data_IF_951115777995
#
_entry.id   IF_951115777995
#
_cell.length_a   1.000
_cell.length_b   1.000
_cell.length_c   1.000
_cell.angle_alpha   90.00
_cell.angle_beta   90.00
_cell.angle_gamma   90.00
#
_symmetry.space_group_name_H-M   'P 1'
#
loop_
_entity.id
_entity.type
_entity.pdbx_description
1 polymer ?
#
# COMPACT_ATOMS: atom_id res chain seq x y z
N UNK A 1 -17.06 25.65 10.68
CA UNK A 1 -18.44 24.91 9.57
C UNK A 1 -18.02 23.57 9.25
N UNK A 2 -19.19 23.11 9.60
CA UNK A 2 -19.36 21.26 8.95
C UNK A 2 -19.44 21.07 7.49
N UNK A 3 -18.20 21.04 7.13
CA UNK A 3 -17.80 19.97 5.21
C UNK A 3 -18.40 18.92 5.35
N UNK A 4 -19.49 18.70 4.95
CA UNK A 4 -20.03 17.40 4.10
C UNK A 4 -19.21 17.16 3.33
N UNK A 5 -19.09 15.52 3.74
CA UNK A 5 -18.02 14.76 3.04
C UNK A 5 -18.94 14.25 2.28
N UNK A 6 -19.05 14.19 0.82
CA UNK A 6 -19.56 13.90 0.01
C UNK A 6 -18.50 12.50 -0.74
N UNK A 7 -18.21 11.55 -0.21
CA UNK A 7 -17.76 10.29 -0.65
C UNK A 7 -18.92 10.37 -1.86
N UNK A 8 -18.31 10.49 -2.97
CA UNK A 8 -19.17 10.10 -4.60
C UNK A 8 -18.29 9.13 -5.00
N UNK A 9 -18.66 7.46 -4.15
CA UNK A 9 -18.84 6.49 -5.02
C UNK A 9 -19.42 6.43 -6.36
N UNK A 10 -18.52 6.63 -7.02
CA UNK A 10 -19.13 6.23 -8.70
C UNK A 10 -19.83 4.94 -9.10
N UNK A 11 -21.32 5.00 -8.41
CA UNK A 11 -22.07 3.73 -8.73
C UNK A 11 -22.34 3.76 -10.25
N UNK A 12 -21.56 2.56 -10.50
CA UNK A 12 -21.94 2.10 -11.64
C UNK A 12 -22.72 1.15 -11.75
N UNK A 13 -23.92 1.22 -13.18
CA UNK A 13 -25.24 0.44 -13.32
C UNK A 13 -24.88 -0.64 -14.01
N UNK A 14 -24.51 -1.82 -13.62
CA UNK A 14 -24.40 -3.14 -14.47
C UNK A 14 -25.93 -3.57 -15.76
N UNK A 15 -25.55 -3.12 -16.82
CA UNK A 15 -26.34 -3.76 -17.50
C UNK A 15 -25.94 -5.39 -18.26
N UNK A 16 -27.09 -6.08 -17.79
CA UNK A 16 -27.37 -7.03 -17.96
C UNK A 16 -28.10 -7.84 -19.71
N UNK A 17 -27.10 -8.29 -20.58
CA UNK A 17 -27.67 -9.01 -21.43
C UNK A 17 -27.66 -10.34 -21.37
N UNK A 18 -28.82 -11.10 -21.10
CA UNK A 18 -28.90 -12.31 -20.99
C UNK A 18 -28.86 -13.33 -22.40
N UNK A 19 -28.88 -14.60 -22.92
CA UNK A 19 -29.20 -15.51 -23.65
C UNK A 19 -27.96 -15.88 -24.27
N UNK A 20 -27.93 -17.38 -23.86
CA UNK A 20 -28.36 -18.37 -24.00
C UNK A 20 -27.77 -19.57 -25.49
N UNK A 21 -27.43 -20.64 -25.05
CA UNK A 21 -27.37 -21.97 -26.01
C UNK A 21 -26.82 -23.12 -25.03
N UNK A 22 -27.19 -24.27 -24.89
CA UNK A 22 -26.36 -25.22 -24.34
C UNK A 22 -25.47 -26.07 -25.55
N UNK A 23 -24.32 -26.38 -24.77
CA UNK A 23 -24.08 -28.27 -24.93
C UNK A 23 -23.12 -28.68 -24.05
N UNK A 24 -23.75 -29.58 -23.68
CA UNK A 24 -23.32 -31.44 -23.30
C UNK A 24 -21.48 -32.01 -22.73
N UNK A 25 -21.73 -31.98 -21.35
CA UNK A 25 -20.74 -33.07 -20.60
C UNK A 25 -20.49 -33.88 -21.73
N UNK A 26 -19.01 -34.55 -21.56
CA UNK A 26 -19.14 -36.12 -21.70
C UNK A 26 -17.82 -35.99 -20.74
N UNK A 27 -17.93 -36.95 -19.69
CA UNK A 27 -17.06 -37.47 -18.40
C UNK A 27 -16.36 -38.88 -19.40
N UNK A 28 -15.03 -39.27 -18.72
CA UNK A 28 -14.48 -40.68 -17.94
C UNK A 28 -13.27 -40.84 -18.89
N UNK A 29 -12.39 -42.12 -18.62
CA UNK A 29 -11.59 -41.55 -16.97
C UNK A 29 -10.19 -42.27 -17.25
N UNK A 30 -9.48 -42.55 -16.52
CA UNK A 30 -8.26 -43.03 -15.59
C UNK A 30 -6.90 -42.55 -16.05
N UNK A 31 -5.79 -42.27 -15.66
CA UNK A 31 -5.52 -43.40 -14.76
C UNK A 31 -4.07 -42.98 -13.69
N UNK A 32 -4.29 -43.58 -11.93
CA UNK A 32 -3.30 -43.01 -11.13
C UNK A 32 -1.73 -43.74 -11.60
N UNK A 33 -0.84 -43.32 -11.23
CA UNK A 33 0.47 -43.92 -10.67
C UNK A 33 0.94 -43.19 -9.71
N UNK A 34 2.09 -43.90 -9.00
CA UNK A 34 2.16 -43.83 -7.83
C UNK A 34 3.91 -43.04 -8.24
N UNK A 35 4.14 -42.10 -6.44
CA UNK A 35 5.20 -42.27 -5.90
C UNK A 35 6.50 -42.81 -6.25
N UNK A 36 7.66 -42.00 -6.47
CA UNK A 36 8.97 -41.98 -5.58
C UNK A 36 9.28 -41.11 -4.86
N UNK A 37 9.52 -41.34 -3.36
CA UNK A 37 9.96 -40.37 -2.18
C UNK A 37 11.69 -39.95 -2.90
N UNK A 38 12.13 -38.79 -3.29
CA UNK A 38 13.63 -38.68 -3.08
C UNK A 38 13.63 -37.01 -2.34
N UNK A 39 14.29 -37.05 -1.70
CA UNK A 39 15.09 -36.06 -0.28
C UNK A 39 15.61 -35.11 -1.00
N UNK A 40 15.70 -33.92 -0.94
CA UNK A 40 16.35 -32.90 -1.48
C UNK A 40 17.23 -32.25 -0.51
N UNK A 41 18.77 -32.15 -1.01
CA UNK A 41 19.96 -31.90 -0.64
C UNK A 41 19.73 -30.53 -0.58
N UNK A 42 20.61 -30.16 0.22
CA UNK A 42 21.52 -28.72 0.88
C UNK A 42 21.38 -27.64 -0.45
N UNK A 43 20.02 -26.55 -1.05
CA UNK A 43 20.91 -25.47 -2.08
C UNK A 43 21.95 -24.23 -1.55
N UNK A 44 22.73 -24.53 -2.06
CA UNK A 44 23.66 -23.09 -1.48
C UNK A 44 22.85 -22.17 -1.90
N UNK A 45 23.46 -21.13 -0.67
CA UNK A 45 22.93 -19.87 -1.63
C UNK A 45 23.26 -19.01 -2.52
N UNK A 46 22.23 -18.68 -3.25
CA UNK A 46 22.46 -18.30 -4.67
C UNK A 46 22.68 -16.56 -4.36
N UNK A 47 24.12 -16.62 -4.88
CA UNK A 47 24.34 -14.78 -4.83
C UNK A 47 23.93 -13.76 -6.17
N UNK A 48 22.64 -13.57 -6.21
CA UNK A 48 21.96 -12.63 -6.51
C UNK A 48 22.39 -11.06 -5.74
N UNK A 49 23.60 -10.42 -6.56
CA UNK A 49 24.49 -9.17 -6.39
C UNK A 49 23.41 -8.74 -7.73
N UNK A 50 22.51 -8.25 -7.80
CA UNK A 50 21.86 -6.77 -7.84
C UNK A 50 21.12 -6.30 -7.34
N UNK A 51 20.94 -5.16 -6.96
CA UNK A 51 19.71 -4.55 -6.71
C UNK A 51 18.60 -4.46 -8.13
N UNK A 52 17.73 -5.04 -8.88
CA UNK A 52 16.91 -5.65 -9.41
C UNK A 52 16.10 -4.52 -9.98
N UNK A 53 16.59 -2.98 -10.44
CA UNK A 53 16.22 -2.12 -11.03
C UNK A 53 14.67 -2.32 -11.61
N UNK A 54 13.70 -2.47 -10.61
CA UNK A 54 12.43 -2.96 -10.65
C UNK A 54 11.26 -2.22 -11.43
N UNK A 55 11.71 -2.49 -12.87
CA UNK A 55 10.27 -2.09 -13.47
C UNK A 55 9.90 -0.39 -13.73
N UNK A 56 11.15 0.58 -13.12
CA UNK A 56 10.56 1.99 -13.14
C UNK A 56 9.90 2.55 -14.14
N UNK A 57 9.47 1.77 -15.12
CA UNK A 57 9.47 3.13 -16.33
C UNK A 57 8.17 3.54 -16.07
N UNK A 58 7.73 4.44 -16.82
CA UNK A 58 6.25 5.04 -17.08
C UNK A 58 6.70 5.76 -18.17
N UNK A 59 5.41 4.87 -19.06
CA UNK A 59 5.45 5.20 -20.66
C UNK A 59 5.06 6.29 -20.88
N UNK A 60 4.52 7.15 -22.03
CA UNK A 60 4.21 8.60 -22.16
C UNK A 60 2.98 7.39 -23.36
N UNK A 61 3.04 6.21 -23.33
CA UNK A 61 1.95 5.30 -24.50
C UNK A 61 1.06 4.68 -23.42
N UNK A 62 -0.76 5.24 -23.74
CA UNK A 62 -1.53 4.68 -23.21
C UNK A 62 -1.84 3.50 -24.09
N UNK A 63 -1.96 2.29 -23.37
CA UNK A 63 -2.58 1.30 -23.88
C UNK A 63 -3.94 0.82 -24.78
N UNK A 64 -4.16 1.11 -25.58
CA UNK A 64 -5.61 1.07 -27.15
C UNK A 64 -6.35 0.39 -26.57
N UNK A 65 -6.33 -0.65 -25.80
CA UNK A 65 -7.50 -1.80 -25.41
C UNK A 65 -8.11 -1.81 -24.11
N UNK A 66 -8.02 -0.63 -23.25
CA UNK A 66 -8.24 -0.24 -22.40
C UNK A 66 -9.35 0.31 -21.80
N UNK A 67 -10.08 1.01 -23.14
CA UNK A 67 -11.25 1.50 -23.59
C UNK A 67 -11.23 2.80 -24.03
N UNK A 68 -11.69 3.53 -24.83
CA UNK A 68 -11.69 4.37 -25.54
C UNK A 68 -11.64 6.14 -23.96
N UNK A 69 -11.94 6.08 -23.14
CA UNK A 69 -12.25 6.98 -22.04
C UNK A 69 -10.48 7.04 -21.80
N UNK A 70 -10.10 6.51 -22.14
CA UNK A 70 -8.30 5.43 -21.56
C UNK A 70 -7.31 5.94 -22.60
N UNK A 71 -7.30 7.24 -23.20
CA UNK A 71 -6.83 7.76 -24.50
C UNK A 71 -5.47 8.73 -24.23
N UNK A 72 -4.84 8.90 -25.50
CA UNK A 72 -3.62 9.72 -24.94
C UNK A 72 -3.74 11.19 -24.88
N UNK A 73 -5.60 12.23 -25.21
CA UNK A 73 -6.01 13.21 -24.94
C UNK A 73 -6.17 13.61 -23.38
N UNK A 74 -6.88 12.57 -22.58
CA UNK A 74 -7.30 12.10 -21.60
C UNK A 74 -6.45 12.09 -20.11
N UNK A 75 -5.15 10.84 -20.55
CA UNK A 75 -4.02 10.69 -20.00
C UNK A 75 -3.09 10.42 -20.76
N UNK A 76 -1.26 11.02 -20.26
CA UNK A 76 -0.35 11.08 -20.82
C UNK A 76 0.83 10.33 -19.97
N UNK A 77 0.62 9.38 -19.27
CA UNK A 77 1.53 8.86 -18.44
C UNK A 77 0.55 7.40 -18.17
N UNK A 78 1.51 6.40 -18.27
CA UNK A 78 0.90 5.05 -18.15
C UNK A 78 2.07 3.89 -16.93
N UNK A 79 1.40 3.32 -16.48
CA UNK A 79 2.68 2.19 -15.58
C UNK A 79 1.71 0.79 -15.41
N UNK A 80 2.19 -0.20 -15.03
CA UNK A 80 0.78 -1.31 -14.47
C UNK A 80 2.03 -2.13 -13.59
N UNK A 81 1.56 -3.28 -12.71
CA UNK A 81 2.20 -4.29 -12.36
C UNK A 81 1.84 -4.82 -12.95
N UNK A 82 2.97 -6.31 -13.34
CA UNK A 82 2.24 -7.53 -13.74
C UNK A 82 2.28 -8.82 -12.78
N UNK A 83 1.27 -9.30 -13.25
CA UNK A 83 0.40 -10.49 -12.36
C UNK A 83 1.22 -12.06 -12.91
N UNK A 84 0.78 -12.65 -11.67
CA UNK A 84 1.96 -13.87 -12.00
C UNK A 84 1.23 -14.83 -13.46
N UNK A 85 0.52 -14.49 -13.82
CA UNK A 85 -0.33 -15.09 -15.28
C UNK A 85 0.10 -14.10 -16.15
N UNK A 86 1.09 -13.02 -16.43
CA UNK A 86 1.02 -12.40 -17.84
C UNK A 86 0.32 -11.12 -17.94
N UNK A 87 -0.54 -11.10 -16.95
CA UNK A 87 -1.53 -9.89 -16.84
C UNK A 87 -0.64 -8.64 -16.54
N UNK A 88 -1.97 -7.58 -16.21
CA UNK A 88 -1.35 -6.37 -16.00
C UNK A 88 -2.61 -5.98 -15.59
N UNK A 89 -2.08 -5.07 -14.19
CA UNK A 89 -3.05 -3.80 -13.62
C UNK A 89 -2.62 -2.62 -13.75
N UNK A 90 -3.62 -1.82 -14.48
CA UNK A 90 -2.85 -0.83 -15.18
C UNK A 90 -3.33 0.47 -14.51
N UNK A 91 -2.22 1.49 -14.51
CA UNK A 91 -2.38 2.55 -13.68
C UNK A 91 -1.96 3.56 -14.85
N UNK A 92 -2.86 4.62 -15.33
CA UNK A 92 -3.08 5.79 -15.85
C UNK A 92 -3.27 7.00 -15.12
N UNK A 93 -2.29 7.99 -15.66
CA UNK A 93 -2.33 9.33 -15.01
C UNK A 93 -2.73 10.35 -15.77
N UNK A 94 -2.93 11.31 -15.33
CA UNK A 94 -2.91 12.58 -16.28
C UNK A 94 -2.12 13.46 -15.97
N UNK A 95 -1.99 14.89 -16.42
CA UNK A 95 -0.46 15.76 -16.65
C UNK A 95 0.01 16.14 -15.35
N UNK A 96 -0.95 16.50 -14.32
CA UNK A 96 -0.51 17.15 -13.21
C UNK A 96 0.28 16.29 -12.32
N UNK A 97 -0.41 15.12 -12.44
CA UNK A 97 0.43 13.56 -11.35
C UNK A 97 1.91 13.52 -11.70
N UNK A 98 2.98 13.95 -10.60
CA UNK A 98 4.22 13.94 -10.49
C UNK A 98 4.51 12.15 -10.42
N UNK A 99 5.69 11.99 -11.36
CA UNK A 99 6.32 10.32 -11.54
C UNK A 99 6.23 10.06 -10.05
N UNK A 100 6.64 10.30 -8.87
CA UNK A 100 6.50 9.97 -7.34
C UNK A 100 5.51 9.67 -7.37
N UNK A 101 4.35 10.45 -7.32
CA UNK A 101 2.89 9.91 -7.40
C UNK A 101 3.07 8.75 -7.72
N UNK A 102 3.10 8.72 -8.99
CA UNK A 102 2.39 7.59 -9.96
C UNK A 102 3.48 6.13 -9.51
N UNK A 103 4.70 6.27 -9.03
CA UNK A 103 5.67 5.42 -8.20
C UNK A 103 5.00 4.84 -7.08
N UNK A 104 4.52 5.92 -6.33
CA UNK A 104 4.19 5.53 -5.18
C UNK A 104 2.98 5.22 -4.77
N UNK A 105 2.01 5.08 -6.02
CA UNK A 105 0.85 4.27 -6.03
C UNK A 105 1.18 3.08 -6.72
N UNK A 106 1.61 2.86 -7.56
CA UNK A 106 2.28 1.65 -7.82
C UNK A 106 2.72 0.92 -7.20
N UNK A 107 3.14 1.51 -6.42
CA UNK A 107 4.64 0.61 -5.02
C UNK A 107 3.64 0.09 -3.98
N UNK A 108 2.32 0.81 -3.48
CA UNK A 108 1.47 0.47 -2.66
C UNK A 108 0.32 -0.49 -3.22
N UNK A 109 0.10 -0.31 -4.40
CA UNK A 109 -0.77 -1.59 -5.60
C UNK A 109 0.37 -2.70 -5.00
N UNK A 110 1.39 -2.90 -5.30
CA UNK A 110 2.89 -3.71 -5.39
C UNK A 110 2.83 -4.38 -3.86
N UNK A 111 2.34 -3.51 -2.76
CA UNK A 111 2.83 -3.92 -1.33
C UNK A 111 1.50 -4.61 -1.21
N UNK A 112 0.27 -4.08 -1.45
CA UNK A 112 -0.85 -5.33 -1.30
C UNK A 112 -0.89 -6.36 -1.64
N UNK A 113 -0.40 -6.87 -2.98
CA UNK A 113 -0.01 -7.92 -3.83
C UNK A 113 1.12 -8.41 -3.39
N UNK A 114 1.72 -8.17 -2.49
CA UNK A 114 2.99 -8.48 -1.82
C UNK A 114 2.73 -10.17 -1.09
N UNK A 115 3.22 -11.31 -1.00
CA UNK A 115 2.93 -12.34 -0.36
C UNK A 115 3.35 -12.34 1.17
N UNK A 116 2.58 -12.64 2.11
CA UNK A 116 3.13 -12.45 3.84
C UNK A 116 2.70 -14.09 4.13
N UNK A 117 4.31 -14.71 3.61
CA UNK A 117 4.16 -16.17 4.20
C UNK A 117 3.88 -16.60 5.79
N UNK A 118 3.02 -17.67 5.57
CA UNK A 118 2.53 -17.60 6.88
C UNK A 118 1.38 -17.31 6.79
N UNK A 119 0.88 -16.27 6.76
CA UNK A 119 -0.49 -15.69 6.93
C UNK A 119 -1.81 -16.04 6.36
N UNK A 120 -3.25 -15.98 6.85
CA UNK A 120 -4.20 -17.44 6.31
C UNK A 120 -4.53 -17.11 5.18
N UNK A 121 -4.89 -16.04 4.48
CA UNK A 121 -5.03 -15.67 3.32
C UNK A 121 -4.06 -14.58 2.12
N UNK A 122 -2.88 -14.20 2.80
CA UNK A 122 -2.13 -13.37 2.34
C UNK A 122 -1.04 -14.37 1.78
N UNK A 123 -0.29 -15.60 2.37
CA UNK A 123 0.57 -16.61 1.85
C UNK A 123 1.59 -16.40 0.45
N UNK A 124 -0.12 -16.87 -0.49
CA UNK A 124 0.00 -16.41 -1.44
C UNK A 124 -0.95 -15.64 -2.18
N UNK A 125 -0.57 -14.23 -2.66
CA UNK A 125 -1.42 -13.71 -3.40
C UNK A 125 -1.88 -13.67 -5.11
N UNK A 126 -0.77 -14.73 -5.62
CA UNK A 126 -0.95 -14.68 -6.89
C UNK A 126 -2.21 -15.03 -7.51
N UNK A 127 -3.39 -15.76 -6.91
CA UNK A 127 -4.99 -15.45 -7.35
C UNK A 127 -5.68 -14.58 -7.20
N UNK A 128 -5.16 -13.72 -6.35
CA UNK A 128 -5.72 -12.27 -6.31
C UNK A 128 -5.37 -11.23 -7.43
N UNK A 129 -3.85 -11.09 -7.59
CA UNK A 129 -3.15 -10.45 -8.76
C UNK A 129 -3.68 -10.88 -10.44
N UNK A 130 -3.96 -12.09 -10.72
CA UNK A 130 -4.47 -12.36 -11.72
C UNK A 130 -5.60 -12.46 -11.66
N UNK A 131 -7.01 -12.09 -10.46
CA UNK A 131 -8.27 -12.25 -10.82
C UNK A 131 -8.13 -10.49 -11.19
N UNK A 132 -7.55 -9.73 -10.51
CA UNK A 132 -7.91 -8.44 -10.60
C UNK A 132 -7.22 -8.11 -12.40
N UNK A 133 -6.04 -8.51 -12.85
CA UNK A 133 -5.88 -8.38 -14.58
C UNK A 133 -7.10 -9.07 -14.83
N UNK A 134 -7.49 -10.28 -14.75
CA UNK A 134 -8.80 -10.47 -15.45
C UNK A 134 -9.90 -9.69 -15.62
N UNK A 135 -9.85 -8.97 -14.46
CA UNK A 135 -11.32 -8.10 -14.09
C UNK A 135 -10.63 -6.67 -14.32
N UNK A 136 -10.43 -6.48 -14.98
CA UNK A 136 -9.70 -5.11 -16.14
C UNK A 136 -9.43 -4.13 -15.28
N UNK A 137 -8.05 -4.76 -13.69
CA UNK A 137 -8.46 -3.88 -12.80
C UNK A 137 -7.43 -2.34 -13.76
N UNK A 138 -8.32 -0.93 -13.36
CA UNK A 138 -7.77 0.37 -13.83
C UNK A 138 -7.29 1.00 -12.28
N UNK A 139 -6.51 1.83 -12.28
CA UNK A 139 -6.05 2.69 -11.58
C UNK A 139 -5.96 4.17 -12.50
N UNK A 140 -6.88 5.24 -11.87
CA UNK A 140 -7.11 6.25 -12.60
C UNK A 140 -6.88 7.53 -11.78
N UNK A 141 -5.70 7.86 -12.33
CA UNK A 141 -5.02 9.09 -11.40
C UNK A 141 -5.37 10.18 -11.92
N UNK A 142 -6.25 11.06 -11.23
CA UNK A 142 -6.76 12.36 -11.76
C UNK A 142 -6.30 13.63 -11.31
N UNK A 143 -5.92 14.43 -12.67
CA UNK A 143 -5.98 15.77 -11.72
C UNK A 143 -6.63 16.42 -10.58
N UNK A 144 -6.47 17.41 -9.61
CA UNK A 144 -7.38 17.58 -8.71
C UNK A 144 -7.47 17.07 -7.76
N UNK A 145 -9.03 17.18 -6.83
CA UNK A 145 -9.36 16.56 -5.80
C UNK A 145 -11.10 16.12 -5.97
N UNK A 146 -11.67 15.23 -4.93
CA UNK A 146 -12.61 14.41 -5.30
C UNK A 146 -13.47 15.75 -5.09
N UNK A 147 -14.05 16.51 -5.51
CA UNK A 147 -15.05 17.77 -5.70
C UNK A 147 -15.53 17.65 -6.56
N UNK A 148 -15.92 16.89 -7.57
CA UNK A 148 -16.63 16.49 -8.61
C UNK A 148 -16.20 17.64 -10.07
N UNK A 149 -15.11 18.74 -9.58
CA UNK A 149 -13.85 19.33 -10.69
C UNK A 149 -13.67 18.43 -12.35
N UNK A 150 -13.13 17.58 -11.34
CA UNK A 150 -12.67 17.07 -13.05
C UNK A 150 -13.72 16.09 -13.76
N UNK A 151 -13.43 16.60 -15.15
CA UNK A 151 -14.35 16.38 -15.90
C UNK A 151 -14.47 14.66 -16.68
N UNK A 152 -13.67 14.15 -16.06
CA UNK A 152 -13.73 12.29 -16.26
C UNK A 152 -13.43 11.25 -15.00
N UNK A 153 -13.97 12.35 -13.73
CA UNK A 153 -14.62 11.43 -12.77
C UNK A 153 -15.59 10.51 -12.87
N UNK A 154 -16.53 11.10 -13.61
CA UNK A 154 -17.87 10.48 -13.80
C UNK A 154 -17.93 9.36 -14.96
N UNK A 155 -16.75 9.14 -16.15
CA UNK A 155 -16.41 8.89 -17.15
C UNK A 155 -15.45 7.66 -17.08
N UNK A 156 -14.61 7.62 -16.33
CA UNK A 156 -13.69 6.44 -15.88
C UNK A 156 -14.50 5.24 -14.98
N UNK A 157 -13.83 4.04 -15.91
CA UNK A 157 -14.64 2.97 -14.91
C UNK A 157 -13.51 2.59 -14.27
N UNK A 158 -12.39 2.86 -13.63
CA UNK A 158 -11.26 2.73 -13.08
C UNK A 158 -11.51 2.98 -11.73
N UNK A 159 -11.03 2.59 -10.93
CA UNK A 159 -10.73 3.43 -9.51
C UNK A 159 -10.28 4.70 -9.71
N UNK A 160 -11.02 5.92 -9.55
CA UNK A 160 -10.40 7.38 -9.51
C UNK A 160 -8.97 7.36 -7.82
N UNK A 161 -8.20 8.39 -7.84
CA UNK A 161 -7.54 8.12 -7.12
C UNK A 161 -6.86 9.99 -7.23
N UNK A 162 -7.16 11.01 -6.58
CA UNK A 162 -6.82 12.35 -6.96
C UNK A 162 -5.66 13.04 -6.62
N UNK A 163 -4.72 13.99 -7.49
CA UNK A 163 -3.83 14.49 -6.58
C UNK A 163 -3.20 15.29 -5.89
N UNK A 164 -4.62 15.87 -5.28
CA UNK A 164 -4.27 16.27 -4.44
C UNK A 164 -5.00 15.22 -2.90
N UNK A 165 -5.14 14.04 -3.50
CA UNK A 165 -4.77 12.52 -2.10
C UNK A 165 -3.55 12.32 -2.28
N UNK A 166 -2.65 12.63 -2.61
CA UNK A 166 -1.12 11.23 -3.20
C UNK A 166 -0.32 12.20 -2.57
N UNK A 167 -0.03 11.70 -1.29
CA UNK A 167 1.40 12.24 -0.79
C UNK A 167 2.35 11.53 -1.13
N UNK A 168 3.91 12.12 -0.47
CA UNK A 168 5.11 11.88 -1.33
C UNK A 168 5.89 11.46 -0.08
N UNK A 169 6.29 10.40 0.16
CA UNK A 169 7.52 10.46 1.34
C UNK A 169 8.82 11.35 1.60
N UNK A 170 8.70 12.81 2.44
CA UNK A 170 9.90 13.02 2.29
C UNK A 170 9.44 14.67 1.79
N UNK A 171 8.29 14.52 1.29
CA UNK A 171 7.57 15.84 0.54
C UNK A 171 7.11 16.58 1.76
N UNK A 172 6.68 17.96 1.46
CA UNK A 172 6.86 18.35 2.39
C UNK A 172 4.93 18.65 3.47
N UNK A 173 4.22 18.25 2.14
CA UNK A 173 2.48 17.32 2.50
C UNK A 173 2.91 16.09 3.61
N UNK A 174 3.87 15.18 3.31
CA UNK A 174 3.83 14.17 4.25
C UNK A 174 4.33 14.12 5.11
N UNK A 175 5.52 14.95 5.27
CA UNK A 175 6.23 15.56 6.61
C UNK A 175 5.24 16.25 7.68
N UNK A 176 4.72 17.20 6.71
CA UNK A 176 3.95 18.32 8.25
C UNK A 176 2.64 17.47 8.56
N UNK A 177 1.65 16.45 8.16
CA UNK A 177 0.62 15.92 8.39
C UNK A 177 -0.20 16.55 8.84
N UNK A 178 -0.56 17.65 8.04
CA UNK A 178 -1.92 18.47 8.67
C UNK A 178 -3.28 18.83 8.52
N UNK A 179 -3.32 17.43 7.83
CA UNK A 179 -4.71 17.16 7.83
C UNK A 179 -6.04 18.45 7.05
N UNK A 180 -4.97 19.20 6.26
CA UNK A 180 -5.79 19.92 5.28
C UNK A 180 -6.35 18.99 3.97
N UNK A 181 -5.64 18.01 3.77
CA UNK A 181 -6.12 17.02 2.58
C UNK A 181 -5.48 15.50 3.34
N UNK A 182 -6.00 14.55 3.58
CA UNK A 182 -5.84 12.93 3.86
C UNK A 182 -5.48 12.96 2.94
N UNK A 183 -4.03 11.97 3.09
CA UNK A 183 -3.46 10.80 1.89
C UNK A 183 -4.73 9.44 1.91
N UNK A 184 -5.00 9.83 0.53
CA UNK A 184 -6.45 8.63 0.14
C UNK A 184 -5.45 7.51 -0.56
N UNK A 185 -4.29 7.06 -0.76
CA UNK A 185 -3.46 6.63 -1.83
C UNK A 185 -3.18 4.99 -1.26
N UNK A 186 -3.93 5.13 0.06
CA UNK A 186 -3.84 3.94 0.89
C UNK A 186 -5.21 3.29 0.88
N UNK A 187 -6.17 4.32 1.30
CA UNK A 187 -7.94 3.98 0.55
C UNK A 187 -8.45 3.62 -0.38
N UNK A 188 -8.26 4.17 -1.57
CA UNK A 188 -8.23 4.47 -3.04
C UNK A 188 -7.87 2.74 -3.63
N UNK A 189 -6.03 2.40 -3.17
CA UNK A 189 -6.09 1.71 -4.20
C UNK A 189 -6.31 0.09 -3.27
N UNK A 190 -6.62 0.43 -1.87
CA UNK A 190 -7.30 -1.07 -1.43
C UNK A 190 -8.85 -1.38 -1.95
N UNK A 191 -9.24 -0.21 -2.43
CA UNK A 191 -11.10 -0.39 -2.68
C UNK A 191 -10.58 -1.00 -4.62
N UNK A 192 -9.44 -1.09 -5.28
CA UNK A 192 -9.27 -1.71 -6.46
C UNK A 192 -8.98 -3.05 -5.82
N UNK A 193 -7.84 -3.29 -5.22
CA UNK A 193 -7.61 -4.58 -4.84
C UNK A 193 -8.33 -5.51 -4.31
N UNK A 194 -9.56 -4.91 -3.53
CA UNK A 194 -10.67 -5.37 -2.92
C UNK A 194 -12.09 -5.97 -4.31
N UNK A 195 -12.57 -4.98 -4.80
CA UNK A 195 -12.94 -5.03 -5.89
C UNK A 195 -12.47 -5.99 -7.16
N UNK A 196 -11.72 -5.57 -7.62
CA UNK A 196 -11.05 -6.59 -8.72
C UNK A 196 -10.33 -7.41 -8.12
N UNK A 197 -9.74 -7.96 -6.89
CA UNK A 197 -9.11 -9.43 -6.57
C UNK A 197 -9.86 -9.89 -5.42
N UNK A 198 -9.73 -9.81 -4.49
CA UNK A 198 -10.40 -10.34 -3.13
C UNK A 198 -11.51 -10.72 -3.66
N UNK A 199 -12.69 -9.55 -3.97
CA UNK A 199 -14.14 -9.52 -3.74
C UNK A 199 -14.85 -8.82 -2.72
N UNK A 200 -15.86 -9.52 -3.56
CA UNK A 200 -17.37 -7.96 -2.56
C UNK A 200 -18.34 -9.58 -2.45
N UNK A 201 -18.79 -9.92 -1.45
CA UNK A 201 -19.33 -10.82 -1.42
C UNK A 201 -20.88 -10.13 -1.42
N UNK A 202 -22.16 -10.86 -2.05
CA UNK A 202 -23.71 -10.46 -1.68
C UNK A 202 -23.68 -9.73 -3.13
N UNK A 203 -25.42 -8.84 -3.25
CA UNK A 203 -25.66 -8.88 -4.18
C UNK A 203 -25.12 -7.25 -4.89
N UNK A 204 -24.73 -7.62 -5.82
CA UNK A 204 -23.91 -6.07 -6.32
C UNK A 204 -22.52 -6.14 -6.58
N UNK A 205 -22.00 -7.10 -5.61
CA UNK A 205 -20.78 -7.30 -5.29
C UNK A 205 -19.76 -7.95 -6.30
N UNK A 206 -18.97 -8.72 -6.40
CA UNK A 206 -18.21 -9.79 -7.37
C UNK A 206 -17.34 -10.88 -6.58
N UNK A 207 -17.64 -12.22 -6.60
CA UNK A 207 -17.30 -13.13 -5.99
C UNK A 207 -15.62 -12.89 -6.31
N UNK A 208 -14.59 -12.98 -5.70
CA UNK A 208 -13.25 -12.37 -6.10
C UNK A 208 -12.14 -14.27 -5.67
N UNK A 209 -10.93 -13.45 -5.84
CA UNK A 209 -10.16 -14.58 -5.91
C UNK A 209 -9.96 -15.02 -3.68
N UNK A 210 -10.62 -14.38 -2.74
CA UNK A 210 -10.46 -14.70 -1.49
C UNK A 210 -11.69 -14.56 -0.74
N UNK A 211 -12.79 -15.33 -1.38
CA UNK A 211 -14.10 -15.10 -0.63
C UNK A 211 -14.47 -15.39 1.11
N UNK A 212 -13.26 -16.36 1.45
CA UNK A 212 -13.39 -16.90 3.15
C UNK A 212 -12.62 -15.30 3.75
N UNK A 213 -11.76 -14.58 3.30
CA UNK A 213 -11.47 -13.63 3.77
C UNK A 213 -12.38 -12.23 3.89
N UNK A 214 -12.90 -12.45 2.71
CA UNK A 214 -13.93 -11.46 2.72
C UNK A 214 -15.27 -12.16 3.23
N UNK A 215 -15.75 -13.10 4.02
CA UNK A 215 -16.67 -13.34 4.73
C UNK A 215 -15.92 -12.82 6.14
N UNK A 216 -14.67 -12.89 6.21
CA UNK A 216 -14.67 -12.13 7.62
C UNK A 216 -14.26 -10.79 7.76
N UNK A 217 -13.72 -10.55 6.55
CA UNK A 217 -14.09 -8.41 6.62
C UNK A 217 -15.69 -8.55 6.81
N UNK A 218 -16.47 -8.93 6.37
CA UNK A 218 -18.14 -8.74 6.46
C UNK A 218 -18.00 -9.21 7.67
N UNK A 219 -17.83 -10.10 8.51
CA UNK A 219 -17.94 -10.08 10.11
C UNK A 219 -17.93 -9.09 11.02
N UNK A 220 -16.77 -8.96 10.80
CA UNK A 220 -15.83 -7.42 11.43
C UNK A 220 -16.70 -6.42 11.13
N UNK A 221 -17.01 -6.00 9.99
CA UNK A 221 -17.64 -4.68 9.47
C UNK A 221 -18.55 -4.45 10.00
N UNK A 222 -19.58 -5.91 10.32
CA UNK A 222 -21.16 -5.84 10.99
C UNK A 222 -20.80 -5.62 12.51
N UNK A 223 -19.32 -6.22 13.54
CA UNK A 223 -19.69 -6.06 14.73
C UNK A 223 -19.39 -4.67 14.66
N UNK A 224 -18.37 -4.17 13.73
CA UNK A 224 -17.57 -2.46 14.17
C UNK A 224 -19.22 -1.56 13.84
N UNK A 225 -20.23 -1.95 13.24
CA UNK A 225 -21.31 -1.19 12.83
C UNK A 225 -21.86 -1.33 14.84
N UNK A 226 -21.86 -2.60 14.54
CA UNK A 226 -23.29 -3.03 15.66
C UNK A 226 -22.91 -2.27 16.87
N UNK A 227 -21.24 -2.31 17.12
CA UNK A 227 -20.68 -1.98 18.46
C UNK A 227 -20.17 -0.24 18.50
N UNK A 228 -20.67 0.49 17.39
CA UNK A 228 -20.32 1.80 16.96
C UNK A 228 -18.81 2.02 17.29
N UNK A 229 -18.16 1.17 16.73
CA UNK A 229 -16.29 1.19 16.62
C UNK A 229 -15.92 1.59 15.45
N UNK A 230 -17.08 1.93 14.18
CA UNK A 230 -16.75 2.38 12.91
C UNK A 230 -17.80 2.92 12.24
N UNK A 231 -17.91 4.01 11.67
CA UNK A 231 -18.53 5.08 10.83
C UNK A 231 -20.00 5.55 12.12
N UNK A 232 -18.78 6.12 13.20
CA UNK A 232 -19.41 6.80 14.29
C UNK A 232 -19.37 8.21 13.79
N UNK A 233 -20.45 8.78 14.20
CA UNK A 233 -21.35 9.92 13.85
C UNK A 233 -21.68 10.39 12.03
N UNK A 234 -21.86 9.17 11.83
CA UNK A 234 -21.85 8.94 9.94
C UNK A 234 -23.77 8.85 10.08
N UNK A 235 -24.20 9.75 9.49
CA UNK A 235 -25.81 9.61 8.86
C UNK A 235 -26.23 8.59 8.48
N UNK A 236 -27.07 8.04 9.47
CA UNK A 236 -27.88 6.66 8.61
C UNK A 236 -28.51 6.98 7.38
N UNK A 237 -29.14 7.87 6.93
CA UNK A 237 -29.00 7.97 5.40
C UNK A 237 -27.84 7.40 4.84
N UNK A 238 -26.33 7.99 4.59
CA UNK A 238 -25.50 7.83 3.94
C UNK A 238 -24.59 6.25 4.66
N UNK A 239 -25.10 5.54 5.38
CA UNK A 239 -25.00 3.90 6.16
C UNK A 239 -25.84 2.99 4.99
N UNK A 240 -27.15 4.07 4.90
CA UNK A 240 -27.90 3.23 3.90
C UNK A 240 -27.93 3.10 2.67
N UNK A 241 -27.35 4.04 2.07
CA UNK A 241 -26.79 3.90 0.71
C UNK A 241 -25.16 3.35 0.29
N UNK A 242 -24.33 3.51 1.15
CA UNK A 242 -23.14 2.38 1.78
C UNK A 242 -23.38 0.89 1.72
N UNK A 243 -24.41 0.55 2.14
CA UNK A 243 -25.50 -0.96 2.32
C UNK A 243 -26.00 -1.04 0.98
N UNK A 244 -26.79 -0.04 0.12
CA UNK A 244 -27.53 -0.27 -0.76
C UNK A 244 -26.10 -0.57 -2.14
N UNK A 245 -24.84 -0.41 -1.83
CA UNK A 245 -23.95 -0.13 -3.10
C UNK A 245 -22.92 -1.91 -2.68
N UNK A 246 -23.26 -2.13 -1.48
CA UNK A 246 -22.88 -3.18 -0.71
C UNK A 246 -20.94 -2.71 -0.74
N UNK A 247 -21.01 -1.58 -0.47
CA UNK A 247 -19.37 -0.75 -0.04
C UNK A 247 -19.20 -0.87 1.23
N UNK A 248 -19.80 -1.31 2.37
CA UNK A 248 -19.89 -0.97 3.69
C UNK A 248 -18.31 -1.61 4.04
N UNK A 249 -18.42 -2.86 3.63
CA UNK A 249 -17.18 -3.78 3.57
C UNK A 249 -15.22 -3.28 3.07
N UNK A 250 -15.52 -2.31 2.36
CA UNK A 250 -14.68 -1.95 1.74
C UNK A 250 -14.14 -0.49 2.53
N UNK A 251 -14.71 -0.01 2.71
CA UNK A 251 -15.08 1.18 3.77
C UNK A 251 -14.14 0.89 5.14
N UNK A 252 -15.06 -0.22 5.73
CA UNK A 252 -14.33 -0.33 6.81
C UNK A 252 -13.07 -1.19 7.05
N UNK A 253 -13.02 -1.81 6.04
CA UNK A 253 -11.35 -2.09 5.92
C UNK A 253 -10.59 -1.50 5.41
N UNK A 254 -10.85 -0.21 4.66
CA UNK A 254 -9.87 1.03 4.47
C UNK A 254 -9.65 1.55 5.73
N UNK A 255 -10.75 1.75 6.56
CA UNK A 255 -10.19 2.45 8.00
C UNK A 255 -9.76 1.59 8.89
N UNK A 256 -9.46 0.54 8.80
CA UNK A 256 -8.57 -0.26 9.59
C UNK A 256 -7.39 0.11 8.83
N UNK A 257 -6.97 -0.28 7.69
CA UNK A 257 -5.59 -0.26 7.00
C UNK A 257 -4.92 0.93 7.56
N UNK A 258 -5.91 1.78 6.84
CA UNK A 258 -5.01 3.48 7.28
C UNK A 258 -4.91 3.54 8.49
N UNK A 259 -5.39 3.14 9.67
CA UNK A 259 -4.62 3.44 11.10
C UNK A 259 -4.08 2.46 11.69
N UNK A 260 -3.99 1.09 11.23
CA UNK A 260 -2.81 0.22 11.09
C UNK A 260 -1.73 0.27 10.74
N UNK A 261 -1.29 1.29 9.83
CA UNK A 261 -0.09 1.22 8.89
C UNK A 261 -0.01 2.84 9.04
N UNK A 262 -1.14 3.34 10.33
CA UNK A 262 -0.80 5.20 10.92
C UNK A 262 -0.84 6.17 10.23
N UNK A 263 -1.33 6.17 9.26
CA UNK A 263 -2.24 7.47 8.47
C UNK A 263 -2.89 8.25 9.33
N UNK A 264 -3.77 7.92 10.41
CA UNK A 264 -4.11 9.25 11.25
C UNK A 264 -3.71 9.33 12.76
N UNK A 265 -2.61 8.28 12.71
CA UNK A 265 -1.56 8.39 14.18
C UNK A 265 -1.30 10.52 14.20
N UNK A 266 -1.08 11.18 13.51
CA UNK A 266 -1.01 12.49 13.75
C UNK A 266 -2.24 13.55 13.88
N UNK A 267 -3.18 12.78 13.60
CA UNK A 267 -4.33 13.67 13.47
C UNK A 267 -4.94 13.89 14.71
N UNK A 268 -5.37 15.62 15.12
CA UNK A 268 -5.20 16.13 16.63
C UNK A 268 -6.83 16.97 16.89
N UNK A 269 -7.74 16.30 15.69
CA UNK A 269 -8.73 16.69 15.95
C UNK A 269 -9.59 15.77 16.92
N UNK A 270 -9.43 14.65 17.06
CA UNK A 270 -9.45 13.46 17.85
C UNK A 270 -8.64 12.95 18.75
N UNK A 271 -8.78 12.68 19.94
CA UNK A 271 -7.83 12.32 20.62
C UNK A 271 -7.56 10.71 20.80
N UNK A 272 -8.53 9.85 20.21
CA UNK A 272 -8.58 8.24 20.44
C UNK A 272 -8.95 7.84 19.15
N UNK A 273 -9.58 8.68 18.00
CA UNK A 273 -10.48 8.22 17.11
C UNK A 273 -9.54 8.48 15.58
N UNK A 274 -9.32 7.36 14.54
CA UNK A 274 -8.93 7.63 13.43
C UNK A 274 -9.90 7.89 12.13
N UNK A 275 -9.86 8.61 10.90
CA UNK A 275 -10.70 8.27 10.21
C UNK A 275 -11.24 9.92 10.50
N UNK A 276 -10.84 10.94 10.64
CA UNK A 276 -11.75 12.33 10.59
C UNK A 276 -12.75 11.96 12.27
N UNK A 277 -12.58 10.87 13.32
CA UNK A 277 -13.51 10.62 14.49
C UNK A 277 -14.37 9.19 13.95
N UNK A 278 -14.62 8.75 12.56
CA UNK A 278 -15.74 7.74 12.36
C UNK A 278 -14.81 6.49 12.94
N UNK A 279 -13.42 6.01 13.02
CA UNK A 279 -13.28 4.55 13.12
C UNK A 279 -12.26 4.79 14.90
N UNK A 280 -13.03 3.89 15.51
CA UNK A 280 -12.58 3.93 17.05
C UNK A 280 -11.15 3.87 17.36
N UNK A 281 -9.96 3.39 16.18
CA UNK A 281 -8.91 2.99 16.39
C UNK A 281 -7.60 3.98 15.63
N UNK A 282 -6.68 5.36 16.37
CA UNK A 282 -6.59 5.87 15.84
C UNK A 282 -4.78 5.33 15.14
N UNK A 283 -4.29 4.95 16.15
CA UNK A 283 -3.09 4.18 15.82
C UNK A 283 -3.16 3.10 15.66
N UNK A 284 -2.12 1.56 15.38
CA UNK A 284 -1.89 0.21 14.95
C UNK A 284 -2.57 -0.46 16.49
N UNK A 285 -1.55 0.24 17.25
CA UNK A 285 -2.13 0.07 19.14
C UNK A 285 -3.49 0.42 19.47
N UNK A 286 -4.05 1.07 19.23
CA UNK A 286 -5.29 1.47 19.87
C UNK A 286 -6.55 0.62 19.23
N UNK A 287 -5.50 0.26 17.06
CA UNK A 287 -6.87 -0.53 16.32
C UNK A 287 -6.57 -2.31 17.46
N UNK A 288 -5.52 -2.38 18.04
CA UNK A 288 -5.51 -3.57 18.61
C UNK A 288 -6.34 -3.81 19.98
N UNK A 289 -6.58 -2.77 20.65
CA UNK A 289 -7.52 -3.17 21.92
C UNK A 289 -8.91 -2.23 21.63
N UNK A 290 -9.29 -1.78 20.52
CA UNK A 290 -10.43 -1.29 20.38
C UNK A 290 -11.17 -1.83 19.35
N UNK A 291 -10.83 -2.38 18.35
CA UNK A 291 -11.43 -3.06 17.94
C UNK A 291 -10.54 -4.30 16.93
N UNK A 292 -10.04 -5.20 17.75
CA UNK A 292 -9.56 -6.79 17.81
C UNK A 292 -9.60 -7.53 16.68
N UNK A 293 -11.14 -7.47 16.00
CA UNK A 293 -11.24 -8.06 15.16
C UNK A 293 -11.23 -7.25 13.77
N UNK A 294 -10.86 -6.14 13.45
CA UNK A 294 -10.01 -5.46 12.39
C UNK A 294 -8.80 -5.77 12.47
N UNK A 295 -8.31 -5.34 14.10
CA UNK A 295 -6.92 -5.41 13.74
C UNK A 295 -5.84 -7.22 13.59
N UNK A 296 -7.31 -8.36 13.56
CA UNK A 296 -7.13 -9.68 13.68
C UNK A 296 -6.96 -9.89 12.30
N UNK A 297 -7.62 -8.88 11.37
CA UNK A 297 -8.02 -9.22 9.65
C UNK A 297 -6.69 -8.43 8.60
N UNK A 298 -5.70 -7.73 9.32
CA UNK A 298 -4.49 -6.99 9.13
C UNK A 298 -3.08 -8.71 9.12
N UNK A 299 -3.27 -9.38 10.24
CA UNK A 299 -2.30 -9.67 10.35
C UNK A 299 -2.33 -11.20 9.03
N UNK A 300 -3.95 -11.26 9.07
CA UNK A 300 -4.89 -12.49 8.26
C UNK A 300 -4.04 -12.66 6.80
N UNK A 301 -3.81 -11.32 6.31
CA UNK A 301 -3.34 -10.88 4.59
C UNK A 301 -2.56 -9.94 4.40
N UNK A 302 -1.99 -8.68 5.32
CA UNK A 302 -1.06 -7.58 5.11
C UNK A 302 0.14 -7.85 6.06
N UNK A 303 1.18 -7.02 5.69
CA UNK A 303 2.19 -7.30 6.30
C UNK A 303 2.26 -6.47 6.95
N UNK A 304 3.21 -6.71 9.00
CA UNK A 304 3.20 -5.68 9.50
C UNK A 304 4.15 -4.71 9.08
N UNK A 305 4.68 -4.90 8.09
CA UNK A 305 5.41 -3.37 7.32
C UNK A 305 4.95 -3.29 6.03
N UNK A 306 5.84 -1.93 5.47
CA UNK A 306 5.41 -1.72 3.92
C UNK A 306 6.34 -2.35 3.29
N UNK A 307 6.25 -3.23 2.22
CA UNK A 307 7.11 -3.84 1.81
C UNK A 307 8.05 -3.28 0.44
N UNK A 308 7.57 -2.37 0.02
CA UNK A 308 8.25 -1.57 -1.46
C UNK A 308 9.28 -0.58 -0.40
N UNK A 309 10.05 -0.63 -1.53
CA UNK A 309 11.25 0.89 -1.78
C UNK A 309 10.44 1.88 -1.55
N UNK A 310 10.45 2.74 -0.30
CA UNK A 310 9.59 4.22 -0.37
C UNK A 310 10.88 5.43 -1.29
N UNK A 311 10.46 6.01 -2.25
CA UNK A 311 11.28 6.95 -2.97
C UNK A 311 11.36 8.39 -2.04
N UNK A 312 12.12 8.78 -1.12
CA UNK A 312 12.08 9.83 -0.45
C UNK A 312 12.26 10.94 -0.88
N UNK A 313 11.33 12.12 -1.16
CA UNK A 313 11.28 13.32 -1.95
C UNK A 313 12.69 13.67 -2.09
N UNK A 314 12.77 14.08 -3.73
CA UNK A 314 14.65 15.28 -4.00
C UNK A 314 14.53 16.50 -3.11
N UNK A 315 12.96 16.66 -2.82
CA UNK A 315 13.02 18.22 -1.61
C UNK A 315 13.54 17.95 -0.32
N UNK A 316 13.60 16.61 -0.11
CA UNK A 316 14.03 16.48 1.67
C UNK A 316 15.62 17.15 1.57
N UNK A 317 15.30 18.11 2.62
CA UNK A 317 16.68 18.67 3.58
C UNK A 317 16.63 18.00 4.92
N UNK A 318 17.17 17.08 5.50
CA UNK A 318 17.31 16.74 6.62
C UNK A 318 17.18 15.49 6.92
N UNK A 319 16.77 14.84 8.50
CA UNK A 319 16.37 13.61 8.59
C UNK A 319 15.08 12.86 8.31
N UNK A 320 15.33 12.02 7.44
CA UNK A 320 13.79 11.27 7.14
C UNK A 320 14.05 9.69 8.44
N UNK A 321 13.14 9.76 9.59
CA UNK A 321 13.11 9.25 10.17
C UNK A 321 11.85 8.13 10.07
N UNK A 322 12.39 6.50 10.42
CA UNK A 322 11.82 5.57 10.28
C UNK A 322 11.63 4.71 11.30
N UNK A 323 12.13 5.38 12.60
CA UNK A 323 11.81 5.24 14.05
C UNK A 323 10.60 6.42 14.28
N UNK A 324 9.39 5.95 15.11
CA UNK A 324 8.45 6.98 15.57
C UNK A 324 9.41 7.85 16.75
N UNK A 325 8.84 9.36 16.38
CA UNK A 325 9.43 10.39 17.23
C UNK A 325 7.96 10.78 17.40
N UNK A 326 7.62 11.22 18.58
CA UNK A 326 6.33 12.06 18.63
C UNK A 326 6.47 13.47 18.29
N UNK A 327 7.71 14.31 18.27
CA UNK A 327 7.84 15.66 17.33
C UNK A 327 7.72 15.51 16.31
N UNK A 328 7.77 14.31 15.41
CA UNK A 328 7.73 14.47 13.88
C UNK A 328 6.56 13.42 13.35
N UNK A 329 5.16 14.18 13.03
CA UNK A 329 4.00 13.68 12.92
C UNK A 329 4.08 12.62 11.75
N UNK A 330 5.00 12.73 10.79
CA UNK A 330 4.92 11.66 9.85
C UNK A 330 5.46 10.41 9.54
N UNK A 331 6.12 10.47 11.23
CA UNK A 331 6.72 9.03 11.62
C UNK A 331 5.69 7.33 12.34
N UNK A 332 4.31 8.39 12.17
CA UNK A 332 3.34 7.45 12.65
C UNK A 332 3.19 6.40 11.99
N UNK A 333 3.57 6.75 10.22
CA UNK A 333 3.18 6.45 8.93
C UNK A 333 4.87 5.83 9.03
N UNK A 334 6.30 6.58 8.58
CA UNK A 334 7.31 5.86 8.24
C UNK A 334 7.78 5.05 9.55
N UNK A 335 7.54 4.62 10.47
CA UNK A 335 7.32 3.97 10.94
C UNK A 335 7.07 2.35 10.65
N UNK A 336 6.61 2.04 10.22
CA UNK A 336 6.01 1.00 9.29
C UNK A 336 7.14 0.71 8.08
N UNK A 337 7.78 1.88 7.90
CA UNK A 337 8.47 1.33 6.25
C UNK A 337 9.58 1.13 6.46
N UNK A 338 10.37 0.18 5.77
CA UNK A 338 11.58 -0.71 6.11
C UNK A 338 12.48 -0.40 4.76
N UNK A 339 12.54 0.26 3.67
CA UNK A 339 13.40 0.02 2.59
C UNK A 339 13.22 1.91 2.15
N UNK A 340 14.09 2.28 2.30
CA UNK A 340 14.15 3.62 1.62
C UNK A 340 15.27 4.16 0.51
N UNK A 341 15.22 4.63 -0.44
CA UNK A 341 16.16 5.49 -1.28
C UNK A 341 15.89 6.84 -1.15
N UNK A 342 17.00 7.32 -0.73
CA UNK A 342 16.54 9.14 -0.90
C UNK A 342 17.21 9.97 -2.43
N UNK A 343 16.04 10.31 -2.76
CA UNK A 343 16.45 11.01 -4.25
C UNK A 343 17.43 12.52 -4.61
N UNK A 344 17.09 12.89 -5.32
CA UNK A 344 17.77 14.68 -5.46
C UNK A 344 19.63 14.87 -4.89
N UNK A 345 19.47 15.58 -4.77
CA UNK A 345 21.29 15.85 -4.12
C UNK A 345 21.77 16.46 -2.61
N UNK A 346 20.39 16.80 -2.30
CA UNK A 346 20.80 17.33 -0.63
C UNK A 346 21.27 16.54 0.10
N UNK A 347 22.08 16.84 1.27
CA UNK A 347 22.50 16.36 2.50
C UNK A 347 21.83 15.71 3.03
N UNK A 348 21.45 14.76 3.54
CA UNK A 348 20.31 14.03 3.81
C UNK A 348 20.87 12.80 5.11
N UNK A 349 19.89 12.84 6.28
CA UNK A 349 20.01 11.77 6.89
C UNK A 349 18.80 10.51 6.99
N UNK A 350 19.17 9.60 7.71
CA UNK A 350 17.98 8.45 7.82
C UNK A 350 18.14 7.78 9.02
N UNK A 351 17.30 7.70 9.66
CA UNK A 351 17.11 7.17 11.35
C UNK A 351 16.56 5.87 10.99
N UNK A 352 17.02 4.64 11.26
CA UNK A 352 16.46 3.46 11.40
C UNK A 352 16.02 2.88 12.24
N UNK A 353 15.01 2.11 12.13
CA UNK A 353 14.25 1.41 13.45
C UNK A 353 14.14 -0.18 13.03
N UNK A 354 13.66 -1.00 14.15
CA UNK A 354 13.74 -2.17 14.74
C UNK A 354 13.70 -3.20 12.83
N UNK A 355 13.37 -2.72 11.78
CA UNK A 355 13.54 -3.71 10.76
C UNK A 355 15.01 -3.88 10.09
N UNK A 356 15.43 -4.86 9.35
CA UNK A 356 15.96 -4.85 8.49
C UNK A 356 16.03 -4.16 7.20
N UNK A 357 16.55 -3.02 7.32
CA UNK A 357 16.61 -1.97 6.41
C UNK A 357 17.40 -1.85 5.13
N UNK A 358 16.96 -1.59 3.43
CA UNK A 358 17.54 -1.47 2.95
C UNK A 358 17.67 0.42 2.86
N UNK A 359 18.68 0.71 2.45
CA UNK A 359 18.95 2.37 2.17
C UNK A 359 19.56 2.13 1.42
N UNK A 360 19.00 3.29 0.46
CA UNK A 360 20.24 4.14 -0.63
C UNK A 360 20.19 5.52 -0.51
N UNK A 361 21.26 6.10 -0.24
CA UNK A 361 21.95 7.31 -0.17
C UNK A 361 21.53 7.88 -1.64
N UNK A 362 21.23 9.66 -1.68
CA UNK A 362 21.68 10.38 -3.15
C UNK A 362 22.62 11.08 -3.43
N UNK A 363 23.07 11.62 -4.70
CA UNK A 363 24.23 12.20 -4.41
C UNK A 363 24.93 13.24 -3.85
N UNK A 364 24.32 13.58 -2.87
CA UNK A 364 24.60 14.54 -1.65
C UNK A 364 25.48 13.48 -0.53
N UNK A 365 25.79 14.30 0.94
CA UNK A 365 26.19 13.58 1.29
C UNK A 365 25.37 13.03 2.66
N UNK A 366 25.07 11.33 2.71
CA UNK A 366 24.22 10.37 3.19
C UNK A 366 24.90 10.73 4.73
N UNK A 367 24.23 10.37 5.65
CA UNK A 367 24.13 9.62 7.29
C UNK A 367 22.99 9.22 7.56
N UNK A 368 23.52 7.85 7.46
CA UNK A 368 22.53 6.78 8.55
C UNK A 368 22.48 6.96 10.05
N UNK A 369 21.86 7.20 10.52
CA UNK A 369 21.33 7.34 12.39
C UNK A 369 20.85 6.28 12.87
N UNK A 370 21.46 5.44 13.83
CA UNK A 370 21.61 4.46 15.03
C UNK A 370 21.25 4.57 16.60
N UNK A 371 20.49 4.41 16.85
CA UNK A 371 19.75 4.15 18.37
C UNK A 371 20.83 4.08 19.16
N UNK A 372 22.20 3.21 19.16
CA UNK A 372 22.80 3.21 20.26
C UNK A 372 24.45 3.91 19.90
N UNK A 373 25.26 3.48 21.14
CA UNK A 373 26.74 2.99 20.91
C UNK A 373 27.29 2.34 19.87
N UNK A 374 28.19 3.28 19.28
CA UNK A 374 28.77 2.34 18.04
C UNK A 374 30.11 0.80 18.51
N UNK A 375 29.67 0.50 19.95
CA UNK A 375 29.84 -0.92 20.47
C UNK A 375 28.74 -1.83 20.28
N UNK A 376 27.83 -1.62 20.40
CA UNK A 376 26.79 -2.53 20.30
C UNK A 376 26.65 -3.10 18.64
N UNK A 377 27.37 -2.55 17.74
CA UNK A 377 27.02 -2.82 16.26
C UNK A 377 28.26 -3.37 15.55
N UNK A 378 27.71 -4.61 15.00
CA UNK A 378 28.69 -5.34 13.76
C UNK A 378 29.20 -4.57 12.79
N UNK A 379 30.21 -4.31 11.86
CA UNK A 379 29.94 -3.65 10.86
C UNK A 379 30.79 -4.41 9.83
N UNK A 380 30.36 -4.72 8.91
CA UNK A 380 31.57 -4.80 7.59
C UNK A 380 31.06 -3.84 5.84
N UNK A 381 31.71 -3.66 5.82
CA UNK A 381 31.90 -3.30 4.36
C UNK A 381 32.57 -4.48 2.57
N UNK A 382 31.59 -4.36 2.05
CA UNK A 382 31.67 -4.73 0.72
C UNK A 382 32.84 -4.11 -0.33
N UNK A 383 33.72 -4.93 -0.84
CA UNK A 383 34.38 -4.28 -1.82
C UNK A 383 33.57 -3.13 -3.13
N UNK A 384 32.38 -3.33 -3.21
CA UNK A 384 31.26 -2.44 -4.19
C UNK A 384 31.21 -1.18 -3.72
N UNK A 385 31.62 -0.94 -2.35
CA UNK A 385 31.08 -0.10 -1.38
C UNK A 385 29.65 0.23 -0.40
N UNK A 386 29.34 -1.24 -0.77
CA UNK A 386 28.04 -1.60 0.01
C UNK A 386 27.89 -1.88 1.25
N UNK A 387 27.73 -1.16 2.50
CA UNK A 387 28.09 -1.53 4.54
C UNK A 387 26.73 -2.31 5.05
N UNK A 388 26.98 -3.34 5.39
CA UNK A 388 26.06 -4.04 6.44
C UNK A 388 26.43 -3.80 7.72
N UNK A 389 25.30 -3.30 8.42
CA UNK A 389 25.47 -2.93 9.74
C UNK A 389 24.06 -3.70 10.95
N UNK A 390 24.69 -4.20 11.61
CA UNK A 390 23.95 -5.13 12.29
C UNK A 390 23.65 -4.75 13.93
N UNK A 391 22.40 -4.27 14.34
CA UNK A 391 22.50 -3.92 15.77
C UNK A 391 22.69 -5.40 16.83
N UNK A 392 23.47 -5.86 18.18
CA UNK A 392 23.55 -6.67 18.62
C UNK A 392 22.56 -6.93 19.60
N UNK A 393 22.21 -5.56 19.70
CA UNK A 393 20.29 -5.67 20.61
C UNK A 393 19.27 -5.72 19.97
N UNK A 394 19.05 -5.75 19.21
CA UNK A 394 18.13 -5.49 18.55
C UNK A 394 16.81 -4.50 18.41
N UNK A 395 17.29 -3.27 18.36
CA UNK A 395 17.04 -2.25 18.37
C UNK A 395 16.96 -1.54 16.91
N UNK A 396 17.86 -1.47 16.36
CA UNK A 396 17.86 -1.02 14.90
C UNK A 396 17.87 -1.77 13.47
N UNK A 397 17.69 -3.36 13.96
CA UNK A 397 18.01 -4.39 12.77
C UNK A 397 19.06 -4.65 12.39
N UNK A 398 19.05 -5.15 11.16
CA UNK A 398 19.89 -5.44 10.15
C UNK A 398 20.20 -4.75 8.78
N UNK A 399 21.25 -3.33 8.83
CA UNK A 399 20.63 -2.40 7.70
C UNK A 399 21.91 -2.47 6.35
N UNK A 400 21.77 -2.99 4.89
CA UNK A 400 22.17 -2.73 3.80
C UNK A 400 22.06 -1.31 3.10
N UNK A 401 23.33 -1.27 3.21
CA UNK A 401 23.36 0.72 3.04
C UNK A 401 24.29 0.61 1.72
N UNK A 402 23.65 1.20 0.79
CA UNK A 402 24.32 2.03 -0.58
C UNK A 402 24.19 3.39 -0.57
N UNK A 403 25.68 3.92 -1.52
CA UNK A 403 25.78 5.27 -1.38
C UNK A 403 25.50 6.09 -0.20
N UNK A 404 26.01 5.64 1.05
CA UNK A 404 26.52 6.10 1.79
C UNK A 404 27.27 6.72 2.24
N UNK A 405 27.80 7.82 2.96
CA UNK A 405 28.89 8.73 3.15
C UNK A 405 29.38 8.43 4.64
N UNK A 406 28.37 8.58 5.84
CA UNK A 406 28.36 8.73 7.22
C UNK A 406 27.64 7.40 7.99
N UNK A 407 27.94 6.75 9.27
CA UNK A 407 27.54 6.71 10.07
C UNK A 407 27.19 7.03 11.43
N UNK A 408 25.79 7.55 11.85
CA UNK A 408 26.34 8.20 13.00
C UNK A 408 25.54 7.32 14.26
N UNK A 409 25.91 7.39 15.41
CA UNK A 409 26.10 6.61 16.93
C UNK A 409 25.94 7.48 17.96
N UNK A 410 25.33 7.19 19.06
CA UNK A 410 24.99 8.15 20.44
C UNK A 410 26.37 8.80 20.22
N UNK A 411 27.68 7.54 20.46
CA UNK A 411 29.20 8.10 21.05
C UNK A 411 29.52 8.54 19.97
N UNK A 412 29.67 8.54 18.81
CA UNK A 412 30.35 9.33 17.77
C UNK A 412 30.03 9.45 16.06
N UNK A 413 30.39 9.94 15.69
CA UNK A 413 29.92 10.10 14.18
C UNK A 413 31.18 9.29 13.31
N UNK A 414 31.03 8.74 12.11
CA UNK A 414 32.09 7.79 11.60
C UNK A 414 32.25 8.10 9.75
N UNK A 415 32.92 8.30 9.16
CA UNK A 415 33.07 8.24 7.46
C UNK A 415 33.09 6.85 7.10
N UNK A 416 32.32 6.22 6.42
CA UNK A 416 32.31 4.33 5.69
C UNK A 416 33.08 4.13 4.78
#
# INVERSE_FOLDING_TARGET
MKKTITIALASFMLVACGGGGDKKVDQSPKTQKENKNTQPNPTTPSTDNQVKKDGTSISTTIPSNLGAVYNSTNFNRYTSVKTPNGGSIHIVAQDKITNEQIIRCRNILKHYLTDFKGSMYGSDKSAIANNMAKNGAILALLNGQDDGSNPLSTKVTGQPLYQNEIQVEGGAWYMAQNYEHRDAAYEEILHLVHDKGIGVDGAGGSIGAAPEYQAKIREAQQNALTNNLWAIGTEASKITEWRNENSLSQEYLASVVDSYYGLWGAYTQSGSNGMWGMYVGKTREDTKTDDPMGYALMGQFFHPYITYNAQISASLNGNFSLKFDSLKPYTNHSRYLKDVTLLGSNNNSVSVNELDNIITGNSGINTVIFSGNSSEYDMSKSSDGTAIIIDNLGRDGKNKLYSIEKLQFNDKTMDL
#
